data_IF_433892642604
#
_entry.id   IF_433892642604
#
_cell.length_a   1.000
_cell.length_b   1.000
_cell.length_c   1.000
_cell.angle_alpha   90.00
_cell.angle_beta   90.00
_cell.angle_gamma   90.00
#
_symmetry.space_group_name_H-M   'P 1'
#
loop_
_entity.id
_entity.type
_entity.pdbx_description
1 polymer ?
#
# COMPACT_ATOMS: atom_id res chain seq x y z
N UNK A 1 5.41 7.56 -17.75
CA UNK A 1 4.26 6.61 -17.15
C UNK A 1 5.35 5.60 -15.67
N UNK A 2 4.77 5.67 -14.48
CA UNK A 2 5.73 5.49 -13.49
C UNK A 2 4.59 4.60 -12.90
N UNK A 3 5.46 3.50 -12.12
CA UNK A 3 5.10 2.80 -11.09
C UNK A 3 5.58 3.06 -9.46
N UNK A 4 5.48 2.80 -8.76
CA UNK A 4 5.94 2.47 -7.69
C UNK A 4 5.73 1.39 -6.52
N UNK A 5 6.38 0.59 -6.00
CA UNK A 5 6.85 -0.20 -5.11
C UNK A 5 7.69 -0.14 -3.66
N UNK A 6 7.04 -0.87 -2.65
CA UNK A 6 7.67 -0.93 -1.33
C UNK A 6 7.62 -2.06 -0.42
N UNK A 7 8.32 -2.20 0.79
CA UNK A 7 7.84 -2.98 1.54
C UNK A 7 8.16 -2.49 2.91
N UNK A 8 7.24 -2.84 4.03
CA UNK A 8 6.74 -2.59 5.41
C UNK A 8 6.33 -1.05 5.29
N UNK A 9 7.49 0.04 6.00
CA UNK A 9 6.92 1.30 6.06
C UNK A 9 7.55 1.57 4.49
N UNK A 10 8.39 1.34 3.64
CA UNK A 10 8.80 1.68 2.49
C UNK A 10 7.58 1.50 1.22
N UNK A 11 6.51 0.26 2.41
CA UNK A 11 5.43 -0.64 0.93
C UNK A 11 4.13 0.86 1.45
N UNK A 12 4.41 1.33 3.02
CA UNK A 12 3.23 2.71 3.16
C UNK A 12 3.61 3.67 2.24
N UNK A 13 5.14 4.01 2.50
CA UNK A 13 5.74 5.17 1.75
C UNK A 13 5.01 5.38 0.09
N UNK A 14 5.35 3.62 -0.39
CA UNK A 14 4.88 3.60 -1.80
C UNK A 14 2.96 3.73 -2.16
N UNK A 15 2.28 3.04 -1.16
CA UNK A 15 0.68 3.62 -1.13
C UNK A 15 0.47 5.06 -0.76
N UNK A 16 1.21 5.57 -0.05
CA UNK A 16 0.73 7.06 0.20
C UNK A 16 1.48 8.09 -0.92
N UNK A 17 2.67 7.77 -1.51
CA UNK A 17 3.27 8.94 -2.61
C UNK A 17 2.32 8.39 -3.83
N UNK A 18 1.88 7.27 -4.01
CA UNK A 18 1.02 6.66 -5.61
C UNK A 18 -0.34 7.59 -5.27
N UNK A 19 -1.49 7.49 -3.82
CA UNK A 19 -2.50 7.72 -3.79
C UNK A 19 -2.37 9.78 -3.55
N UNK A 20 -1.48 10.27 -3.13
CA UNK A 20 -1.74 11.78 -2.95
C UNK A 20 -0.85 12.05 -4.27
N UNK A 21 -0.37 11.62 -5.33
CA UNK A 21 0.21 12.11 -6.65
C UNK A 21 -0.48 11.53 -7.62
N UNK A 22 -1.88 12.02 -7.60
CA UNK A 22 -2.99 11.57 -8.50
C UNK A 22 -2.41 11.92 -9.73
N UNK A 23 -2.28 10.72 -11.18
CA UNK A 23 -1.86 10.97 -12.17
C UNK A 23 -0.27 10.94 -12.98
N UNK A 24 0.32 10.64 -11.46
CA UNK A 24 1.68 10.64 -11.71
C UNK A 24 2.25 8.97 -11.67
N UNK A 25 1.66 8.20 -11.42
CA UNK A 25 2.06 6.42 -11.34
C UNK A 25 1.20 6.08 -11.69
N UNK A 26 0.99 4.66 -12.47
CA UNK A 26 -0.11 4.61 -12.85
C UNK A 26 -0.29 2.52 -12.13
N UNK A 27 0.61 2.62 -11.07
CA UNK A 27 0.46 1.23 -10.37
C UNK A 27 0.85 1.25 -9.27
N UNK A 28 0.28 0.77 -8.18
CA UNK A 28 1.07 1.20 -6.49
C UNK A 28 1.43 -0.67 -6.33
N UNK A 29 2.36 -1.03 -6.14
CA UNK A 29 2.08 -2.37 -5.25
C UNK A 29 3.58 -2.53 -3.34
N UNK A 30 3.24 -2.89 -2.68
CA UNK A 30 3.37 -3.46 -1.50
C UNK A 30 3.74 -4.91 -0.73
N UNK A 31 4.56 -5.01 -0.31
CA UNK A 31 4.72 -6.02 0.52
C UNK A 31 4.64 -6.28 2.03
N UNK A 32 3.81 -6.42 2.64
CA UNK A 32 3.93 -6.20 4.03
C UNK A 32 3.67 -4.80 4.25
N UNK A 33 3.10 -3.95 4.13
CA UNK A 33 3.01 -2.74 4.31
C UNK A 33 2.53 -2.24 5.89
N UNK A 34 2.99 -1.10 6.52
CA UNK A 34 1.76 -0.96 7.15
C UNK A 34 0.80 0.36 6.40
N UNK A 35 -0.31 -0.32 6.75
CA UNK A 35 -1.80 0.80 6.15
C UNK A 35 -2.48 1.67 7.03
N UNK A 36 -2.22 1.48 7.92
CA UNK A 36 -3.37 2.41 8.87
C UNK A 36 -1.85 3.09 10.23
N UNK A 37 -0.70 3.93 9.70
CA UNK A 37 -0.01 4.16 10.79
C UNK A 37 -0.46 5.05 11.99
N UNK A 38 -1.74 5.90 11.91
CA UNK A 38 -2.40 6.26 12.51
C UNK A 38 -2.81 5.65 13.83
N UNK A 39 -3.00 4.05 13.46
CA UNK A 39 -3.77 2.89 14.01
C UNK A 39 -3.08 2.13 14.66
N UNK A 40 -1.77 2.03 14.40
CA UNK A 40 -0.64 1.00 15.17
C UNK A 40 0.80 2.00 15.68
N UNK A 41 1.66 0.76 16.77
CA UNK A 41 2.16 1.59 17.57
C UNK A 41 3.61 2.38 16.75
N UNK A 42 4.24 1.60 15.42
CA UNK A 42 4.83 1.81 14.78
C UNK A 42 4.82 3.68 14.11
N UNK A 43 3.32 3.18 13.70
CA UNK A 43 2.87 4.16 12.58
C UNK A 43 2.70 5.81 13.62
N UNK A 44 2.14 5.38 14.93
CA UNK A 44 1.68 6.22 15.95
C UNK A 44 3.21 7.20 16.44
N UNK A 45 4.01 6.19 16.52
CA UNK A 45 5.70 6.72 17.10
C UNK A 45 6.27 7.52 16.02
N UNK A 46 6.38 7.21 14.78
CA UNK A 46 6.65 8.15 13.47
C UNK A 46 5.98 8.85 13.42
N UNK A 47 4.75 8.61 13.12
CA UNK A 47 3.78 10.28 12.98
C UNK A 47 4.09 11.30 13.73
N UNK A 48 4.00 10.64 14.85
CA UNK A 48 4.19 11.85 16.48
C UNK A 48 5.64 12.80 16.03
N UNK A 49 6.82 11.76 15.62
CA UNK A 49 8.11 12.24 15.79
C UNK A 49 7.94 13.46 14.54
N UNK A 50 7.37 13.28 13.10
CA UNK A 50 7.09 13.94 12.20
C UNK A 50 6.33 14.88 12.17
N UNK A 51 5.48 14.95 12.62
CA UNK A 51 4.12 15.74 12.18
C UNK A 51 3.35 16.43 13.56
N UNK A 52 4.34 15.65 14.92
CA UNK A 52 3.53 16.54 16.23
C UNK A 52 2.16 15.44 16.68
N UNK A 53 1.80 16.18 17.63
CA UNK A 53 -0.08 15.48 17.83
C UNK A 53 -0.49 15.68 17.27
N UNK A 54 -0.99 16.59 16.41
CA UNK A 54 -2.04 17.14 15.23
C UNK A 54 -2.55 15.60 14.81
N UNK A 55 -3.21 14.64 14.88
CA UNK A 55 -3.67 13.92 14.38
C UNK A 55 -4.71 13.99 12.99
N UNK A 56 -5.45 14.94 12.89
CA UNK A 56 -5.74 15.43 11.54
C UNK A 56 -4.78 15.45 10.44
N UNK A 57 -3.54 16.03 10.74
CA UNK A 57 -2.48 16.26 9.85
C UNK A 57 -1.94 14.86 9.46
N UNK A 58 -2.55 13.93 10.27
CA UNK A 58 -1.77 12.45 10.27
C UNK A 58 -2.13 11.33 8.90
N UNK A 59 -3.39 12.17 8.91
CA UNK A 59 -4.78 11.43 8.11
C UNK A 59 -4.31 11.78 6.80
N UNK A 60 -3.60 12.95 6.53
CA UNK A 60 -2.87 12.98 4.78
C UNK A 60 -1.57 12.29 4.90
N UNK A 61 -1.46 11.34 5.64
CA UNK A 61 -0.10 10.38 5.34
C UNK A 61 -0.80 9.29 5.86
N UNK A 62 -1.69 8.76 6.01
CA UNK A 62 -2.04 7.21 6.20
C UNK A 62 -2.95 6.94 4.92
N UNK A 63 -2.52 5.66 4.44
CA UNK A 63 -3.11 5.03 3.50
C UNK A 63 -4.60 4.36 3.29
N UNK A 64 -4.81 4.39 4.29
CA UNK A 64 -6.64 3.84 4.68
C UNK A 64 -7.19 4.62 4.31
N UNK A 65 -6.85 6.34 5.27
CA UNK A 65 -7.48 7.51 5.12
C UNK A 65 -7.65 7.97 3.17
N UNK A 66 -6.47 7.97 2.63
CA UNK A 66 -5.72 8.44 1.38
C UNK A 66 -6.71 7.45 0.57
N UNK A 67 -6.98 6.50 0.77
CA UNK A 67 -7.97 5.46 0.01
C UNK A 67 -9.18 5.60 0.09
N UNK A 68 -9.94 6.30 1.05
CA UNK A 68 -11.54 6.46 1.30
C UNK A 68 -11.42 7.81 0.35
N UNK A 69 -10.70 8.89 0.07
CA UNK A 69 -10.38 10.31 -0.31
C UNK A 69 -9.48 10.23 -1.78
N UNK A 70 -9.24 9.20 -2.18
CA UNK A 70 -8.66 9.45 -3.59
C UNK A 70 -10.19 9.31 -4.98
N UNK A 71 -9.32 10.40 -5.58
CA UNK A 71 -10.15 10.78 -6.84
C UNK A 71 -9.52 9.97 -7.65
N UNK A 72 -8.19 9.07 -8.01
CA UNK A 72 -8.01 8.33 -8.93
C UNK A 72 -8.27 6.77 -8.61
N UNK A 73 -8.59 6.20 -9.62
CA UNK A 73 -8.51 4.56 -8.83
C UNK A 73 -7.30 3.85 -9.10
N UNK A 74 -6.55 4.36 -8.87
CA UNK A 74 -5.06 3.45 -9.23
C UNK A 74 -4.93 2.44 -8.72
N UNK A 75 -4.75 1.17 -9.64
CA UNK A 75 -4.50 -0.28 -9.10
C UNK A 75 -3.72 -0.32 -8.21
N UNK A 76 -4.07 -0.59 -7.01
CA UNK A 76 -3.18 -1.10 -5.56
C UNK A 76 -2.81 -2.64 -5.45
N UNK A 77 -1.72 -3.57 -5.33
CA UNK A 77 -1.31 -4.68 -5.01
C UNK A 77 -0.59 -4.72 -3.61
N UNK A 78 -1.41 -5.83 -3.04
CA UNK A 78 -0.57 -6.14 -1.78
C UNK A 78 -0.59 -7.37 -0.90
N UNK A 79 0.59 -8.19 -1.02
CA UNK A 79 0.89 -9.21 -0.80
C UNK A 79 1.61 -9.14 0.95
N UNK A 80 0.85 -10.03 1.84
CA UNK A 80 1.02 -9.64 3.06
C UNK A 80 1.31 -11.67 3.32
N UNK A 81 2.74 -12.04 4.08
CA UNK A 81 2.75 -12.92 4.70
C UNK A 81 1.72 -13.33 6.06
N UNK A 82 0.97 -14.67 5.64
CA UNK A 82 0.08 -15.18 6.56
C UNK A 82 0.70 -15.21 8.28
N UNK A 83 2.03 -15.37 8.33
CA UNK A 83 2.73 -15.90 9.26
C UNK A 83 3.67 -14.93 9.96
N UNK A 84 3.47 -13.54 9.14
CA UNK A 84 4.30 -12.45 9.62
C UNK A 84 3.91 -11.96 10.62
N UNK A 85 5.06 -11.99 11.70
CA UNK A 85 4.78 -11.76 13.23
C UNK A 85 4.17 -10.49 14.08
N UNK A 86 4.70 -9.48 12.65
CA UNK A 86 3.67 -8.40 13.00
C UNK A 86 1.93 -8.11 12.16
N UNK A 87 2.08 -8.65 11.63
CA UNK A 87 0.78 -8.84 11.46
C UNK A 87 -0.38 -8.70 12.22
N UNK A 88 -0.60 -8.75 13.16
CA UNK A 88 -1.91 -8.49 14.29
C UNK A 88 -1.74 -7.10 14.52
N UNK A 89 -0.53 -6.56 15.37
CA UNK A 89 -0.06 -5.26 16.01
C UNK A 89 0.30 -4.01 14.99
N UNK A 90 0.54 -4.43 13.88
CA UNK A 90 1.34 -3.30 12.97
C UNK A 90 1.17 -3.22 11.78
N UNK A 91 0.40 -4.01 11.02
CA UNK A 91 0.00 -4.42 9.79
C UNK A 91 -1.19 -3.98 9.13
N UNK A 92 -1.69 -5.16 9.60
CA UNK A 92 -3.30 -4.93 9.81
C UNK A 92 -3.88 -4.59 8.55
N UNK A 93 -3.42 -5.46 7.45
CA UNK A 93 -4.07 -5.34 6.04
C UNK A 93 -5.47 -5.15 6.36
N UNK A 94 -6.35 -5.73 6.43
CA UNK A 94 -7.52 -6.24 6.81
C UNK A 94 -8.29 -4.49 6.97
N UNK A 95 -7.40 -3.10 7.64
CA UNK A 95 -8.07 -2.45 7.46
C UNK A 95 -7.81 -1.47 6.49
N UNK A 96 -6.78 -1.67 5.35
CA UNK A 96 -7.10 -1.40 4.18
C UNK A 96 -7.80 -1.58 3.21
N UNK A 97 -8.10 -3.33 2.89
CA UNK A 97 -9.36 -3.70 2.57
C UNK A 97 -10.71 -3.42 2.73
N UNK A 98 -11.38 -3.23 3.90
CA UNK A 98 -12.25 -2.52 4.58
C UNK A 98 -12.45 -1.42 3.62
N UNK A 99 -11.07 -0.42 3.98
CA UNK A 99 -11.33 1.06 3.60
C UNK A 99 -11.12 0.88 2.31
N UNK A 100 -10.79 0.42 1.04
CA UNK A 100 -10.77 0.05 -0.24
C UNK A 100 -12.13 -0.50 -0.62
N UNK A 101 -12.73 -1.59 0.07
CA UNK A 101 -14.45 -1.67 -0.29
C UNK A 101 -15.13 -0.99 -0.41
N UNK A 102 -15.08 0.06 1.05
CA UNK A 102 -15.51 1.06 1.03
C UNK A 102 -15.55 2.15 0.24
N UNK A 103 -14.92 2.85 -0.30
CA UNK A 103 -14.31 3.44 -0.81
C UNK A 103 -14.70 2.98 -2.91
N UNK A 104 -15.15 2.14 -2.99
CA UNK A 104 -14.61 1.30 -4.24
C UNK A 104 -13.29 1.35 -4.92
N UNK A 105 -12.13 1.29 -4.38
CA UNK A 105 -11.52 1.64 -4.85
C UNK A 105 -10.70 -0.02 -5.38
N UNK A 106 -10.04 -0.08 -6.51
CA UNK A 106 -9.20 -1.11 -6.90
C UNK A 106 -8.20 -1.83 -6.33
N UNK A 107 -8.41 -2.90 -5.27
CA UNK A 107 -7.44 -3.61 -4.80
C UNK A 107 -7.46 -4.72 -4.49
N UNK A 108 -5.98 -5.37 -4.76
CA UNK A 108 -5.95 -6.60 -5.02
C UNK A 108 -4.93 -7.26 -3.59
N UNK A 109 -5.67 -7.67 -2.33
CA UNK A 109 -4.79 -8.47 -1.25
C UNK A 109 -4.51 -9.84 -1.38
N UNK A 110 -3.50 -10.00 -1.15
CA UNK A 110 -2.78 -11.38 -1.41
C UNK A 110 -2.57 -11.84 -0.46
N UNK A 111 -2.84 -12.79 0.85
CA UNK A 111 -2.65 -13.15 2.09
C UNK A 111 -2.19 -14.25 1.27
N UNK A 112 -0.18 -14.89 1.93
CA UNK A 112 0.68 -15.70 1.90
C UNK A 112 0.86 -16.64 2.65
N UNK A 113 -0.02 -18.22 3.00
CA UNK A 113 0.01 -18.71 4.02
C UNK A 113 1.61 -19.25 3.85
N UNK A 114 2.13 -19.24 5.17
CA UNK A 114 3.58 -19.95 5.70
C UNK A 114 4.85 -18.58 5.33
N UNK A 115 4.44 -17.51 5.10
CA UNK A 115 5.55 -16.28 4.65
C UNK A 115 5.21 -15.55 5.75
N UNK A 116 6.56 -15.45 6.31
CA UNK A 116 6.87 -14.37 7.05
C UNK A 116 6.98 -12.89 6.85
N UNK A 117 7.74 -11.95 7.91
CA UNK A 117 8.30 -10.55 7.22
C UNK A 117 9.92 -10.78 6.90
N UNK A 118 9.64 -11.59 5.99
CA UNK A 118 11.54 -11.39 5.74
C UNK A 118 11.32 -11.15 4.03
N UNK A 119 12.77 -10.90 3.43
CA UNK A 119 13.41 -10.86 2.31
C UNK A 119 13.29 -11.81 1.71
N UNK A 120 12.93 -13.10 2.13
CA UNK A 120 12.63 -14.47 1.65
C UNK A 120 11.00 -14.27 0.76
N UNK A 121 10.10 -14.02 1.28
CA UNK A 121 8.70 -13.53 1.03
C UNK A 121 8.91 -12.48 -0.64
N UNK A 122 9.82 -11.58 -0.26
CA UNK A 122 9.67 -10.53 -1.38
C UNK A 122 10.80 -11.22 -2.67
N UNK A 123 11.37 -12.09 -3.00
CA UNK A 123 11.99 -12.79 -3.53
C UNK A 123 10.99 -13.72 -4.09
N UNK A 124 10.39 -14.42 -3.52
CA UNK A 124 9.12 -15.48 -3.98
C UNK A 124 8.00 -14.52 -5.41
N UNK A 125 7.60 -13.50 -4.53
CA UNK A 125 6.65 -12.78 -5.52
C UNK A 125 7.05 -11.67 -5.72
N UNK A 126 7.91 -11.22 -5.99
CA UNK A 126 9.22 -9.59 -6.76
C UNK A 126 8.13 -10.06 -8.31
N UNK A 127 8.42 -11.05 -8.88
CA UNK A 127 7.84 -11.55 -10.75
C UNK A 127 6.19 -11.31 -10.53
N UNK A 128 5.08 -11.40 -10.06
CA UNK A 128 4.21 -10.58 -9.89
C UNK A 128 4.15 -9.46 -9.91
N UNK A 129 4.74 -8.85 -8.72
CA UNK A 129 4.71 -7.02 -8.84
C UNK A 129 5.12 -6.60 -9.78
N UNK A 130 5.86 -6.73 -10.82
CA UNK A 130 6.62 -6.49 -12.02
C UNK A 130 5.78 -6.82 -12.77
N UNK A 131 4.86 -8.03 -13.10
CA UNK A 131 4.20 -8.06 -13.96
C UNK A 131 2.72 -7.48 -14.08
N UNK A 132 2.33 -6.77 -12.68
CA UNK A 132 1.35 -5.88 -12.13
C UNK A 132 1.91 -4.08 -12.77
N UNK A 133 3.35 -4.14 -12.65
CA UNK A 133 3.23 -2.65 -12.90
C UNK A 133 3.70 -2.81 -14.54
N UNK A 134 4.17 -3.97 -15.23
CA UNK A 134 3.96 -3.71 -16.52
C UNK A 134 2.55 -4.08 -17.21
N UNK A 135 1.95 -4.42 -16.82
CA UNK A 135 1.14 -4.73 -17.22
C UNK A 135 -0.05 -3.37 -17.60
N UNK A 136 0.20 -2.69 -15.96
CA UNK A 136 -0.45 -0.96 -16.06
C UNK A 136 0.51 -0.04 -17.20
N UNK A 137 1.72 0.02 -16.82
CA UNK A 137 2.26 0.66 -17.63
C UNK A 137 2.26 0.45 -19.20
N UNK A 138 1.34 -0.72 -19.68
CA UNK A 138 1.39 -1.17 -21.14
C UNK A 138 0.07 -0.96 -21.36
N UNK A 139 -0.81 -0.82 -20.54
CA UNK A 139 -1.87 -0.09 -20.76
C UNK A 139 -2.51 1.17 -21.01
N UNK A 140 -1.57 2.07 -20.04
CA UNK A 140 -1.28 3.23 -20.29
C UNK A 140 -0.23 3.73 -21.19
N UNK A 141 0.31 3.38 -22.33
CA UNK A 141 0.90 3.55 -23.27
C UNK A 141 0.25 3.28 -24.45
N UNK A 142 -0.92 1.94 -24.70
CA UNK A 142 -1.81 2.03 -25.67
C UNK A 142 -2.53 3.28 -25.88
N UNK A 143 -3.05 3.48 -27.25
CA UNK A 143 -3.79 4.61 -27.61
C UNK A 143 -4.73 3.80 -27.13
N UNK A 144 -5.87 5.51 -26.66
CA UNK A 144 -7.20 5.72 -26.60
C UNK A 144 -7.97 5.60 -28.15
N UNK A 145 -9.00 4.87 -28.01
CA UNK A 145 -9.51 4.84 -29.22
C UNK A 145 -10.81 4.97 -29.14
#
# INVERSE_FOLDING_TARGET
>A
SRAISGHSMGGHGALVLGLRNPGRYRSVSAFSPIVAPSKVPWGEKALTAYLGDDREAWNAWDACELVKRASERLPLLVDQGGDDEFLDGQLRPQLLQAAAVAAGHPLQLRMRPGYDHSYYFIASFIGEHIAHHAEALHAAASPSH
#
